data_IF_655259933842
#
_entry.id   IF_655259933842
#
_cell.length_a   1.000
_cell.length_b   1.000
_cell.length_c   1.000
_cell.angle_alpha   90.00
_cell.angle_beta   90.00
_cell.angle_gamma   90.00
#
_symmetry.space_group_name_H-M   'P 1'
#
loop_
_entity.id
_entity.type
_entity.pdbx_description
1 polymer ?
#
# COMPACT_ATOMS: atom_id res chain seq x y z
N UNK A 1 40.45 -26.95 39.10
CA UNK A 1 38.09 -27.27 39.28
C UNK A 1 38.43 -25.21 39.37
N UNK A 2 37.87 -24.61 38.40
CA UNK A 2 37.78 -23.64 38.08
C UNK A 2 37.64 -23.47 36.56
N UNK A 3 36.36 -22.97 35.98
CA UNK A 3 35.99 -22.13 35.13
C UNK A 3 34.21 -21.83 35.48
N UNK A 4 33.94 -20.86 36.10
CA UNK A 4 32.38 -20.46 35.85
C UNK A 4 32.92 -19.60 34.27
N UNK A 5 32.00 -20.51 33.63
CA UNK A 5 31.31 -19.95 32.41
C UNK A 5 30.09 -19.11 32.06
N UNK A 6 29.89 -18.09 32.26
CA UNK A 6 28.78 -16.90 31.77
C UNK A 6 28.18 -17.51 30.59
N UNK A 7 27.21 -17.76 30.78
CA UNK A 7 26.06 -17.28 29.69
C UNK A 7 24.81 -16.96 30.03
N UNK A 8 24.37 -15.97 30.24
CA UNK A 8 23.98 -14.41 30.07
C UNK A 8 23.34 -14.80 28.69
N UNK A 9 22.44 -15.46 28.41
CA UNK A 9 21.63 -15.12 26.66
C UNK A 9 20.96 -14.38 27.29
N UNK A 10 21.14 -12.83 26.98
CA UNK A 10 19.98 -11.51 26.76
C UNK A 10 19.50 -11.91 25.36
N UNK A 11 17.86 -12.68 24.90
CA UNK A 11 17.60 -12.47 24.58
C UNK A 11 17.35 -11.40 23.53
N UNK A 12 18.25 -11.12 22.46
CA UNK A 12 18.18 -9.77 21.66
C UNK A 12 17.04 -10.32 20.63
N UNK A 13 15.52 -10.02 21.19
CA UNK A 13 14.28 -10.05 20.44
C UNK A 13 14.68 -9.00 18.98
N UNK A 14 15.76 -9.90 17.88
CA UNK A 14 15.35 -8.57 16.49
C UNK A 14 13.84 -8.39 16.48
N UNK A 15 13.33 -7.16 16.87
CA UNK A 15 12.01 -6.97 16.02
C UNK A 15 12.76 -6.41 14.39
N UNK A 16 12.13 -7.26 13.93
CA UNK A 16 12.46 -6.47 12.25
C UNK A 16 10.84 -6.23 12.16
N UNK A 17 11.24 -5.04 11.95
CA UNK A 17 10.40 -4.03 11.65
C UNK A 17 10.51 -3.81 10.07
N UNK A 18 9.32 -4.87 9.34
CA UNK A 18 9.11 -4.67 7.80
C UNK A 18 8.56 -3.65 7.54
N UNK A 19 9.27 -2.40 6.44
CA UNK A 19 8.85 -1.48 6.04
C UNK A 19 7.07 -1.45 5.65
N UNK A 20 6.27 -0.45 5.55
CA UNK A 20 5.18 -0.61 5.39
C UNK A 20 4.97 -0.30 3.92
N UNK A 21 4.31 -1.55 3.32
CA UNK A 21 4.30 -1.83 1.41
C UNK A 21 3.69 -0.78 1.42
N UNK A 22 3.82 0.32 0.52
CA UNK A 22 3.24 1.41 0.12
C UNK A 22 2.61 0.61 -1.21
N UNK A 23 1.23 0.20 -0.91
CA UNK A 23 0.61 -0.52 -1.86
C UNK A 23 0.21 0.77 -3.13
N UNK A 24 0.26 1.08 -4.30
CA UNK A 24 0.19 2.04 -5.09
C UNK A 24 -1.00 1.82 -6.03
N UNK A 25 -1.51 2.47 -6.05
CA UNK A 25 -2.57 2.24 -7.21
C UNK A 25 -3.28 3.81 -7.95
N UNK A 26 -3.84 3.40 -9.25
CA UNK A 26 -4.60 4.20 -10.00
C UNK A 26 -5.99 5.09 -9.37
N UNK A 27 -5.89 6.14 -10.22
CA UNK A 27 -6.99 7.34 -9.93
C UNK A 27 -6.83 8.55 -11.02
N UNK A 28 -8.26 8.38 -11.60
CA UNK A 28 -8.82 9.34 -12.41
C UNK A 28 -8.74 10.60 -11.48
N UNK A 29 -8.94 11.67 -12.29
CA UNK A 29 -8.48 12.69 -11.74
C UNK A 29 -9.76 13.75 -11.75
N UNK A 30 -10.60 13.40 -13.07
CA UNK A 30 -11.64 13.83 -13.12
C UNK A 30 -12.69 14.25 -12.19
N UNK A 31 -13.33 16.00 -12.08
CA UNK A 31 -14.03 16.27 -11.01
C UNK A 31 -14.98 15.15 -10.22
N UNK A 32 -15.79 14.20 -10.58
CA UNK A 32 -16.85 13.00 -10.44
C UNK A 32 -16.10 11.65 -10.10
N UNK A 33 -14.79 11.84 -10.28
CA UNK A 33 -13.94 10.32 -10.08
C UNK A 33 -13.62 9.99 -8.60
N UNK A 34 -14.60 8.82 -8.26
CA UNK A 34 -14.68 8.81 -6.60
C UNK A 34 -13.91 7.20 -6.66
N UNK A 35 -13.35 6.88 -7.21
CA UNK A 35 -13.00 5.39 -7.72
C UNK A 35 -11.34 5.35 -7.32
N UNK A 36 -10.89 4.28 -6.73
CA UNK A 36 -9.17 4.09 -7.29
C UNK A 36 -9.42 2.48 -7.97
N UNK A 37 -8.19 2.42 -8.67
CA UNK A 37 -7.97 1.07 -9.28
C UNK A 37 -6.80 0.40 -9.11
N UNK A 38 -6.33 -1.01 -8.90
CA UNK A 38 -5.37 -1.61 -9.16
C UNK A 38 -4.61 -1.71 -10.26
N UNK A 39 -5.63 -2.35 -11.42
CA UNK A 39 -5.00 -2.28 -12.37
C UNK A 39 -5.00 -1.01 -13.35
N UNK A 40 -4.12 -0.46 -14.24
CA UNK A 40 -3.92 0.57 -14.81
C UNK A 40 -5.12 0.00 -16.19
N UNK A 41 -5.18 -0.70 -16.20
CA UNK A 41 -6.09 -1.68 -17.60
C UNK A 41 -7.52 -1.67 -17.15
N UNK A 42 -7.55 -1.59 -15.47
CA UNK A 42 -9.31 -1.87 -15.48
C UNK A 42 -9.96 -1.02 -15.92
N UNK A 43 -11.45 -1.38 -16.48
CA UNK A 43 -12.57 -1.65 -17.27
C UNK A 43 -12.97 -0.35 -16.78
N UNK A 44 -13.49 0.09 -15.35
CA UNK A 44 -14.08 1.20 -15.16
C UNK A 44 -12.92 2.72 -14.78
N UNK A 45 -11.61 2.23 -15.37
CA UNK A 45 -10.37 3.31 -15.48
C UNK A 45 -10.18 4.20 -17.17
N UNK A 46 -10.65 2.95 -17.86
CA UNK A 46 -11.03 2.88 -19.31
C UNK A 46 -11.37 4.02 -19.94
N UNK A 47 -12.68 4.59 -19.13
CA UNK A 47 -13.27 5.54 -19.57
C UNK A 47 -12.41 6.89 -18.51
N UNK A 48 -11.83 7.20 -18.29
CA UNK A 48 -10.95 8.48 -17.67
C UNK A 48 -11.60 9.68 -18.98
N UNK A 49 -11.91 10.59 -18.48
CA UNK A 49 -11.54 11.73 -19.77
C UNK A 49 -10.58 12.40 -19.49
N UNK A 50 -9.85 11.71 -18.31
CA UNK A 50 -8.49 13.40 -17.79
C UNK A 50 -7.76 12.41 -17.61
N UNK A 51 -6.35 12.87 -16.79
CA UNK A 51 -4.88 11.97 -16.70
C UNK A 51 -5.47 11.18 -15.75
N UNK A 52 -4.63 9.85 -15.93
CA UNK A 52 -4.38 8.68 -15.03
C UNK A 52 -3.68 9.21 -13.45
N UNK A 53 -3.25 9.10 -12.79
CA UNK A 53 -2.81 9.04 -11.90
C UNK A 53 -2.29 7.94 -10.73
N UNK A 54 -0.78 7.62 -10.74
CA UNK A 54 -0.65 6.53 -9.78
C UNK A 54 -0.40 7.07 -8.24
N UNK A 55 -0.36 6.75 -7.57
CA UNK A 55 -1.01 7.06 -6.00
C UNK A 55 -0.70 6.40 -5.04
N UNK A 56 -0.73 6.29 -3.65
CA UNK A 56 -0.21 5.33 -2.56
C UNK A 56 -1.83 5.37 -2.55
N UNK A 57 -2.20 3.99 -1.88
CA UNK A 57 -3.76 3.71 -1.46
C UNK A 57 -4.30 4.48 -0.03
N UNK A 58 -3.24 4.87 0.01
CA UNK A 58 -3.67 5.94 1.61
C UNK A 58 -3.66 7.07 0.88
N UNK A 59 -3.33 7.75 -0.14
CA UNK A 59 -3.70 8.71 -0.24
C UNK A 59 -5.34 8.93 -1.52
N UNK A 60 -5.50 7.70 -2.09
CA UNK A 60 -6.13 7.56 -2.71
C UNK A 60 -7.66 7.18 -1.70
N UNK A 61 -7.86 6.50 -0.53
CA UNK A 61 -8.39 6.73 0.77
C UNK A 61 -8.92 8.56 1.37
N UNK A 62 -7.79 8.85 1.69
CA UNK A 62 -7.08 10.17 2.24
C UNK A 62 -8.25 10.95 1.05
N UNK A 63 -8.37 11.41 -0.16
CA UNK A 63 -8.90 11.72 -1.01
C UNK A 63 -10.11 11.40 -1.04
N UNK A 64 -11.08 10.50 0.01
CA UNK A 64 -12.57 10.02 0.06
C UNK A 64 -12.82 8.77 -1.60
N UNK A 65 -11.55 8.16 -2.16
CA UNK A 65 -11.92 7.21 -2.92
C UNK A 65 -12.41 5.75 -2.65
N UNK A 66 -12.85 5.44 -3.20
CA UNK A 66 -12.83 3.97 -2.82
C UNK A 66 -12.64 2.60 -3.97
N UNK A 67 -12.58 1.55 -3.95
CA UNK A 67 -12.09 0.45 -4.60
C UNK A 67 -13.19 0.56 -5.79
N UNK A 68 -12.83 0.46 -6.92
CA UNK A 68 -13.21 0.22 -8.59
C UNK A 68 -14.02 -1.50 -7.97
N UNK A 69 -15.92 -1.32 -8.74
CA UNK A 69 -16.19 -2.83 -8.54
C UNK A 69 -15.71 -3.31 -10.02
N UNK A 70 -15.20 -2.99 -10.91
CA UNK A 70 -14.46 -4.18 -12.18
C UNK A 70 -13.14 -4.25 -11.98
N UNK A 71 -12.52 -4.09 -10.28
CA UNK A 71 -11.25 -5.19 -10.49
C UNK A 71 -11.46 -6.44 -10.72
N UNK A 72 -11.44 -7.03 -11.99
CA UNK A 72 -11.61 -8.34 -12.01
C UNK A 72 -9.74 -9.03 -12.64
#
# INVERSE_FOLDING_TARGET
>A
MKTLLLSLVAGFILTASTPPSTDYVYICNGKYSKKYHLKEDCRGLNNCSTKVEKVTLKDAKDKGRTLCGFED
#
